data_IF_498033860748
#
_entry.id   IF_498033860748
#
_cell.length_a   1.000
_cell.length_b   1.000
_cell.length_c   1.000
_cell.angle_alpha   90.00
_cell.angle_beta   90.00
_cell.angle_gamma   90.00
#
_symmetry.space_group_name_H-M   'P 1'
#
loop_
_entity.id
_entity.type
_entity.pdbx_description
1 polymer ?
#
# COMPACT_ATOMS: atom_id res chain seq x y z
N UNK A 1 -1.61 25.98 -1.42
CA UNK A 1 -0.32 26.56 -1.31
C UNK A 1 0.97 26.09 -1.91
N UNK A 2 1.09 24.59 -2.30
CA UNK A 2 1.94 23.81 -2.90
C UNK A 2 3.44 23.30 -1.95
N UNK A 3 2.55 23.83 -0.66
CA UNK A 3 3.17 22.99 0.24
C UNK A 3 2.41 22.35 1.26
N UNK A 4 3.18 21.22 2.21
CA UNK A 4 2.51 20.33 3.34
C UNK A 4 3.59 21.59 4.56
N UNK A 5 2.58 22.58 5.35
CA UNK A 5 3.45 23.38 6.25
C UNK A 5 3.54 22.07 7.34
N UNK A 6 3.98 23.14 8.95
CA UNK A 6 3.94 22.68 9.80
C UNK A 6 2.90 21.85 10.56
N UNK A 7 1.62 23.30 10.37
CA UNK A 7 0.69 22.88 10.90
C UNK A 7 -0.21 21.99 10.36
N UNK A 8 -0.19 21.61 9.05
CA UNK A 8 -0.53 20.22 8.30
C UNK A 8 -0.12 19.05 8.59
N UNK A 9 1.34 19.09 9.10
CA UNK A 9 2.21 18.01 9.67
C UNK A 9 1.84 17.69 11.09
N UNK A 10 1.47 18.71 12.07
CA UNK A 10 0.72 18.54 13.47
C UNK A 10 -0.51 17.81 13.30
N UNK A 11 -1.49 18.18 12.34
CA UNK A 11 -2.55 17.83 12.08
C UNK A 11 -2.44 15.97 11.84
N UNK A 12 -1.93 16.17 10.68
CA UNK A 12 -1.46 14.43 10.43
C UNK A 12 -1.24 13.62 10.98
N UNK A 13 0.16 14.12 11.76
CA UNK A 13 0.61 12.99 13.16
C UNK A 13 -0.53 13.00 14.36
N UNK A 14 -1.12 14.49 14.91
CA UNK A 14 -2.47 14.40 15.86
C UNK A 14 -3.85 13.12 15.43
N UNK A 15 -3.97 13.27 13.61
CA UNK A 15 -4.50 12.16 13.25
C UNK A 15 -3.83 10.69 13.65
N UNK A 16 -2.71 10.24 13.11
CA UNK A 16 -2.45 8.84 13.36
C UNK A 16 -2.57 8.68 14.82
N UNK A 17 -2.28 9.01 15.67
CA UNK A 17 -2.33 9.06 17.44
C UNK A 17 -3.67 8.97 17.64
N UNK A 18 -4.51 9.43 17.28
CA UNK A 18 -6.21 9.26 17.16
C UNK A 18 -6.95 8.00 16.62
N UNK A 19 -6.41 8.20 15.43
CA UNK A 19 -6.54 7.00 15.00
C UNK A 19 -6.04 5.64 15.67
N UNK A 20 -4.64 5.32 16.03
CA UNK A 20 -4.17 4.47 16.50
C UNK A 20 -5.37 4.40 17.89
N UNK A 21 -5.38 5.28 18.84
CA UNK A 21 -6.18 5.02 19.98
C UNK A 21 -7.43 4.55 19.81
N UNK A 22 -7.70 5.25 18.77
CA UNK A 22 -9.47 4.83 18.54
C UNK A 22 -9.56 3.45 18.31
N UNK A 23 -8.63 2.71 17.59
CA UNK A 23 -8.20 1.65 16.70
C UNK A 23 -7.87 0.70 17.96
N UNK A 24 -7.19 1.09 18.85
CA UNK A 24 -7.08 -0.18 20.60
C UNK A 24 -8.34 -0.08 20.76
N UNK A 25 -8.91 1.20 21.41
CA UNK A 25 -10.38 1.29 22.13
C UNK A 25 -11.44 0.25 21.24
N UNK A 26 -11.32 0.30 19.90
CA UNK A 26 -12.09 -0.09 18.97
C UNK A 26 -12.20 -2.04 19.41
N UNK A 27 -10.56 -2.53 19.29
CA UNK A 27 -10.18 -3.82 19.27
C UNK A 27 -10.62 -4.11 20.91
N UNK A 28 -10.69 -3.56 22.05
CA UNK A 28 -10.65 -3.79 23.48
C UNK A 28 -12.11 -4.00 23.57
N UNK A 29 -13.06 -2.98 22.92
CA UNK A 29 -14.59 -3.13 22.62
C UNK A 29 -15.27 -4.19 22.34
N UNK A 30 -14.10 -5.24 21.35
CA UNK A 30 -15.03 -6.12 20.24
C UNK A 30 -15.62 -7.20 20.89
N UNK A 31 -17.05 -7.55 20.18
CA UNK A 31 -18.15 -7.97 20.83
C UNK A 31 -17.38 -9.64 21.34
N UNK A 32 -17.95 -10.93 21.80
CA UNK A 32 -17.54 -11.58 22.76
C UNK A 32 -17.70 -12.83 21.58
N UNK A 33 -18.15 -12.30 19.94
CA UNK A 33 -17.68 -13.11 19.45
C UNK A 33 -16.34 -13.19 18.12
N UNK A 34 -15.98 -11.95 17.76
CA UNK A 34 -14.54 -11.85 17.50
C UNK A 34 -13.79 -12.13 18.35
N UNK A 35 -13.90 -11.93 19.94
CA UNK A 35 -12.97 -12.76 20.90
C UNK A 35 -12.96 -14.58 20.78
N UNK A 36 -13.64 -15.14 20.41
CA UNK A 36 -13.68 -16.21 20.13
C UNK A 36 -13.45 -17.13 18.85
N UNK A 37 -13.16 -16.10 17.55
CA UNK A 37 -13.11 -16.17 16.71
C UNK A 37 -11.65 -16.58 16.79
N UNK A 38 -11.11 -14.83 17.21
CA UNK A 38 -9.34 -15.10 17.73
C UNK A 38 -8.66 -16.24 18.30
N UNK A 39 -9.74 -16.64 18.91
CA UNK A 39 -9.13 -17.64 20.31
C UNK A 39 -8.98 -19.09 19.17
N UNK A 40 -9.91 -19.38 18.43
CA UNK A 40 -10.02 -20.03 17.43
C UNK A 40 -8.84 -20.16 16.36
N UNK A 41 -9.06 -19.12 16.35
CA UNK A 41 -7.93 -19.31 14.79
C UNK A 41 -6.04 -19.04 15.35
N UNK A 42 -5.94 -18.25 16.64
CA UNK A 42 -4.55 -18.20 17.13
C UNK A 42 -3.95 -18.84 18.29
N UNK A 43 -5.09 -19.43 18.93
CA UNK A 43 -5.19 -20.24 20.37
C UNK A 43 -5.55 -19.30 21.56
N UNK A 44 -5.68 -19.95 22.67
CA UNK A 44 -6.47 -19.37 24.05
C UNK A 44 -4.94 -18.52 24.55
N UNK A 45 -3.68 -19.39 24.53
CA UNK A 45 -3.02 -19.84 25.42
C UNK A 45 -2.14 -18.32 25.39
N UNK A 46 -1.67 -17.49 26.14
CA UNK A 46 -1.19 -16.21 26.35
C UNK A 46 0.38 -17.23 27.04
N UNK A 47 1.56 -16.57 25.93
CA UNK A 47 2.53 -17.08 26.42
C UNK A 47 3.23 -16.51 27.79
N UNK A 48 2.96 -16.91 28.88
CA UNK A 48 3.83 -16.77 30.03
C UNK A 48 5.41 -16.08 30.52
N UNK A 49 6.12 -15.70 31.16
CA UNK A 49 7.11 -15.84 31.26
C UNK A 49 8.41 -16.15 30.01
N UNK A 50 9.31 -17.52 30.18
CA UNK A 50 10.16 -17.17 29.19
C UNK A 50 9.63 -17.55 27.47
N UNK A 51 8.44 -18.14 27.26
CA UNK A 51 7.81 -18.20 25.96
C UNK A 51 7.29 -16.36 25.25
N UNK A 52 7.47 -15.76 25.98
CA UNK A 52 7.09 -14.31 25.78
C UNK A 52 8.17 -13.24 25.33
N UNK A 53 9.33 -13.90 26.27
CA UNK A 53 10.90 -13.57 25.51
C UNK A 53 10.78 -13.80 24.24
N UNK A 54 10.86 -15.48 24.06
CA UNK A 54 10.97 -15.91 22.88
C UNK A 54 10.59 -15.49 22.29
N UNK A 55 8.95 -15.22 22.23
CA UNK A 55 8.36 -14.61 21.31
C UNK A 55 8.86 -13.29 20.38
N UNK A 56 9.01 -12.38 21.25
CA UNK A 56 9.61 -11.05 20.90
C UNK A 56 10.97 -11.29 20.63
N UNK A 57 11.48 -11.90 20.67
CA UNK A 57 12.69 -12.36 20.28
C UNK A 57 12.81 -12.97 18.58
N UNK A 58 11.92 -13.55 18.67
CA UNK A 58 11.77 -14.20 16.94
C UNK A 58 10.72 -12.95 16.03
N UNK A 59 9.68 -12.16 16.56
CA UNK A 59 9.40 -10.85 15.84
C UNK A 59 10.48 -9.94 15.69
N UNK A 60 11.69 -9.84 16.56
CA UNK A 60 12.63 -9.12 16.38
C UNK A 60 13.31 -9.62 15.13
N UNK A 61 14.24 -10.82 15.44
CA UNK A 61 15.19 -11.40 14.76
C UNK A 61 13.84 -11.61 13.34
N UNK A 62 12.98 -11.67 13.24
CA UNK A 62 12.14 -11.53 11.60
C UNK A 62 12.16 -10.54 10.83
N UNK A 63 12.05 -9.33 11.87
CA UNK A 63 11.81 -8.07 11.39
C UNK A 63 13.13 -7.87 10.82
N UNK A 64 13.96 -8.19 11.44
CA UNK A 64 15.46 -7.45 11.30
C UNK A 64 16.24 -8.60 9.88
N UNK A 65 15.73 -9.75 9.66
CA UNK A 65 16.19 -10.19 9.09
C UNK A 65 15.02 -10.12 7.68
N UNK A 66 13.97 -9.62 7.86
CA UNK A 66 13.16 -9.12 6.66
C UNK A 66 13.79 -7.62 6.05
N UNK A 67 14.12 -7.18 7.54
CA UNK A 67 14.86 -5.29 6.91
C UNK A 67 16.37 -5.26 6.38
N UNK A 68 17.35 -6.47 6.54
CA UNK A 68 18.61 -6.65 6.26
C UNK A 68 18.53 -7.39 4.83
N UNK A 69 17.23 -8.04 4.55
CA UNK A 69 17.26 -9.42 3.43
C UNK A 69 16.63 -8.40 2.26
N UNK A 70 15.59 -7.08 2.45
CA UNK A 70 15.36 -6.35 1.95
C UNK A 70 16.28 -5.25 1.18
N UNK A 71 16.89 -4.84 1.77
CA UNK A 71 18.22 -4.18 1.73
C UNK A 71 19.52 -4.54 0.71
N UNK A 72 20.15 -5.73 1.18
CA UNK A 72 20.93 -6.35 0.33
C UNK A 72 20.37 -7.15 -1.01
N UNK A 73 18.75 -7.08 -0.99
CA UNK A 73 18.29 -7.36 -2.60
C UNK A 73 18.33 -5.99 -3.30
N UNK A 74 17.95 -4.80 -2.28
CA UNK A 74 17.79 -3.41 -3.58
C UNK A 74 19.22 -3.21 -3.44
N UNK A 75 20.00 -3.08 -2.75
CA UNK A 75 21.34 -2.89 -3.21
C UNK A 75 22.08 -3.56 -4.30
N UNK A 76 22.12 -5.01 -4.48
CA UNK A 76 22.30 -5.99 -5.38
C UNK A 76 21.80 -5.93 -6.55
N UNK A 77 20.18 -5.51 -6.48
CA UNK A 77 19.48 -5.05 -7.72
C UNK A 77 20.10 -3.66 -8.56
N UNK A 78 20.54 -2.62 -8.13
CA UNK A 78 20.86 -1.35 -7.83
C UNK A 78 22.44 -1.56 -8.56
N UNK A 79 23.31 -2.17 -8.10
CA UNK A 79 24.25 -2.72 -8.55
C UNK A 79 24.53 -3.40 -9.82
N UNK A 80 23.92 -4.73 -10.02
CA UNK A 80 23.01 -5.38 -11.33
C UNK A 80 22.40 -4.01 -12.68
N UNK A 81 21.55 -3.06 -12.14
CA UNK A 81 21.24 -1.97 -13.00
C UNK A 81 22.14 -1.13 -13.66
N UNK A 82 22.88 -0.84 -12.72
CA UNK A 82 24.08 0.03 -13.19
C UNK A 82 24.82 -0.75 -13.71
N UNK A 83 25.76 -1.81 -13.53
CA UNK A 83 26.39 -2.35 -15.13
C UNK A 83 25.64 -2.70 -16.29
N UNK A 84 24.64 -2.58 -16.34
CA UNK A 84 24.05 -3.46 -17.57
C UNK A 84 23.36 -1.78 -18.09
N UNK A 85 23.83 -0.65 -17.65
CA UNK A 85 23.51 0.52 -18.15
C UNK A 85 22.48 1.42 -17.48
N UNK A 86 21.62 1.22 -16.85
CA UNK A 86 20.47 1.60 -16.82
C UNK A 86 20.82 3.12 -15.77
N UNK A 87 20.06 4.40 -16.31
CA UNK A 87 20.54 5.28 -15.42
C UNK A 87 19.83 5.60 -14.04
N UNK A 88 20.59 5.94 -13.13
CA UNK A 88 19.80 6.29 -11.69
C UNK A 88 18.85 6.92 -11.47
N UNK A 89 18.11 7.68 -12.54
CA UNK A 89 16.50 8.15 -12.41
C UNK A 89 16.16 7.26 -12.71
N UNK A 90 16.29 5.99 -13.15
CA UNK A 90 15.16 4.69 -13.56
C UNK A 90 15.60 3.59 -12.40
N UNK A 91 16.22 3.29 -11.98
CA UNK A 91 17.26 2.99 -10.44
C UNK A 91 16.52 3.53 -9.59
N UNK A 92 16.11 4.58 -9.32
CA UNK A 92 15.35 5.41 -8.18
C UNK A 92 14.04 5.23 -8.43
N UNK A 93 13.52 5.18 -9.34
CA UNK A 93 11.55 5.47 -10.13
C UNK A 93 11.22 3.87 -10.01
N UNK A 94 12.56 3.19 -9.89
CA UNK A 94 11.61 1.83 -9.98
C UNK A 94 12.36 0.85 -8.75
N UNK A 95 13.68 0.40 -8.90
CA UNK A 95 14.14 -0.86 -8.04
C UNK A 95 14.10 0.32 -6.94
N UNK A 96 14.46 0.98 -6.25
CA UNK A 96 14.32 1.67 -4.86
C UNK A 96 13.72 1.75 -4.20
N UNK A 97 12.32 2.53 -5.05
CA UNK A 97 10.97 3.02 -4.85
C UNK A 97 10.33 1.35 -4.55
N UNK A 98 10.27 0.77 -5.35
CA UNK A 98 9.95 -0.92 -5.02
C UNK A 98 10.28 -1.52 -3.74
N UNK A 99 11.48 -1.37 -4.03
CA UNK A 99 12.68 -1.77 -2.24
C UNK A 99 12.26 -1.44 -1.18
N UNK A 100 11.44 -0.10 -0.90
CA UNK A 100 11.57 0.39 0.19
C UNK A 100 10.34 -0.31 0.59
N UNK A 101 9.30 -1.12 -0.50
CA UNK A 101 7.73 -1.45 -0.01
C UNK A 101 8.03 -3.03 0.46
N UNK A 102 9.30 -3.56 -0.36
CA UNK A 102 9.46 -5.37 0.24
C UNK A 102 9.25 -5.67 1.33
N UNK A 103 9.69 -5.40 2.20
CA UNK A 103 9.32 -5.79 3.92
C UNK A 103 7.41 -5.94 3.85
N UNK A 104 7.11 -5.05 3.55
CA UNK A 104 5.41 -4.61 3.45
C UNK A 104 4.94 -6.06 3.05
N UNK A 105 5.43 -5.84 1.31
CA UNK A 105 4.54 -7.02 0.28
C UNK A 105 4.98 -8.49 0.61
N UNK A 106 6.51 -8.85 1.31
CA UNK A 106 6.66 -9.70 1.69
C UNK A 106 6.31 -10.46 3.08
N UNK A 107 5.84 -9.60 4.06
CA UNK A 107 4.70 -9.64 5.13
C UNK A 107 3.24 -10.01 4.54
N UNK A 108 3.05 -8.96 3.68
CA UNK A 108 1.34 -9.40 3.08
C UNK A 108 1.17 -10.60 1.73
N UNK A 109 2.41 -11.12 1.65
CA UNK A 109 2.32 -11.92 0.59
C UNK A 109 2.43 -13.53 1.81
N UNK A 110 3.26 -13.73 2.54
CA UNK A 110 3.16 -14.66 3.85
C UNK A 110 1.82 -15.08 4.02
N UNK A 111 1.23 -13.56 4.45
CA UNK A 111 -0.17 -13.72 5.38
C UNK A 111 -1.46 -14.40 4.15
N UNK A 112 -1.11 -13.92 3.13
CA UNK A 112 -1.60 -14.55 1.97
C UNK A 112 -1.40 -15.82 1.48
N UNK A 113 -1.02 -16.42 1.43
CA UNK A 113 -0.02 -17.61 1.54
C UNK A 113 -1.02 -18.39 2.68
N UNK A 114 -1.16 -17.98 3.65
CA UNK A 114 -1.39 -18.75 4.86
C UNK A 114 -2.58 -18.30 5.12
N UNK A 115 -3.88 -17.65 4.10
CA UNK A 115 -4.56 -17.34 4.01
C UNK A 115 -5.51 -16.79 5.34
N UNK A 116 -4.45 -15.91 5.90
CA UNK A 116 -4.62 -14.70 6.29
C UNK A 116 -5.28 -13.59 5.83
N UNK A 117 -6.58 -13.51 5.54
CA UNK A 117 -6.46 -12.20 4.35
C UNK A 117 -6.57 -10.92 4.83
N UNK A 118 -7.31 -11.29 6.42
CA UNK A 118 -7.62 -9.74 6.96
C UNK A 118 -6.29 -8.90 7.21
N UNK A 119 -5.15 -10.10 7.87
CA UNK A 119 -3.67 -9.39 7.90
C UNK A 119 -3.32 -8.74 7.12
N UNK A 120 -3.16 -9.75 5.50
CA UNK A 120 -2.90 -9.21 4.04
C UNK A 120 -3.25 -7.65 3.95
N UNK A 121 -5.06 -7.94 4.15
CA UNK A 121 -5.49 -6.47 3.69
C UNK A 121 -5.20 -5.48 4.64
N UNK A 122 -4.82 -5.36 6.28
CA UNK A 122 -4.95 -4.77 6.89
C UNK A 122 -3.25 -4.13 7.14
N UNK A 123 -2.86 -5.01 6.71
CA UNK A 123 -0.80 -4.51 6.26
C UNK A 123 -0.65 -3.39 5.44
N UNK A 124 -1.39 -3.47 4.16
CA UNK A 124 -1.61 -3.06 2.94
C UNK A 124 -2.34 -1.90 3.46
N UNK A 125 -3.69 -1.34 3.74
CA UNK A 125 -4.46 -0.64 4.13
C UNK A 125 -3.47 0.25 5.32
N UNK A 126 -2.67 -0.32 6.53
CA UNK A 126 -2.20 0.24 7.52
C UNK A 126 -1.05 0.58 7.46
N UNK A 127 -0.27 0.53 6.58
CA UNK A 127 1.04 0.97 6.31
C UNK A 127 1.15 2.43 5.05
N UNK A 128 -0.19 2.41 4.48
CA UNK A 128 -0.56 3.43 3.93
C UNK A 128 -0.94 4.66 4.83
N UNK A 129 -1.99 4.79 5.42
CA UNK A 129 -2.33 5.06 6.65
C UNK A 129 -1.13 5.86 7.44
N UNK A 130 -0.43 4.93 8.17
CA UNK A 130 0.94 5.14 8.75
C UNK A 130 1.89 6.11 8.03
N UNK A 131 2.42 6.06 6.22
CA UNK A 131 3.20 6.39 5.86
C UNK A 131 2.54 7.74 5.69
N UNK A 132 1.45 8.06 5.22
CA UNK A 132 0.68 9.51 5.36
C UNK A 132 0.42 10.54 6.19
N UNK A 133 -0.20 9.66 7.45
CA UNK A 133 -0.07 10.12 9.28
C UNK A 133 0.91 10.58 9.43
N UNK A 134 1.89 9.45 9.74
CA UNK A 134 2.92 9.09 10.39
C UNK A 134 4.29 9.93 9.99
N UNK A 135 4.48 9.50 8.90
CA UNK A 135 5.80 9.41 7.97
C UNK A 135 5.71 10.83 7.34
N UNK A 136 5.13 11.36 6.60
CA UNK A 136 4.38 12.58 5.99
C UNK A 136 4.13 13.41 7.06
N UNK A 137 3.34 13.74 8.57
CA UNK A 137 3.48 14.42 9.36
C UNK A 137 4.56 14.95 9.94
N UNK A 138 5.48 13.64 10.59
CA UNK A 138 6.56 14.35 11.26
C UNK A 138 7.72 14.76 10.31
N UNK A 139 7.80 14.24 9.28
CA UNK A 139 8.39 15.24 8.23
C UNK A 139 8.50 16.81 7.85
N UNK A 140 6.59 16.94 8.02
CA UNK A 140 6.44 18.06 7.80
C UNK A 140 6.83 19.10 9.10
N UNK A 141 6.48 18.17 10.17
CA UNK A 141 6.54 19.47 11.41
C UNK A 141 8.47 19.52 11.95
N UNK A 142 9.22 18.79 11.38
CA UNK A 142 10.76 18.43 11.08
C UNK A 142 11.20 19.16 10.31
N UNK A 143 10.85 19.65 8.51
CA UNK A 143 10.98 20.27 7.87
C UNK A 143 11.17 21.83 7.71
N UNK A 144 12.10 22.75 7.72
CA UNK A 144 11.92 23.91 8.65
C UNK A 144 11.37 24.97 7.19
N UNK A 145 10.39 25.65 7.14
CA UNK A 145 9.70 26.00 6.02
C UNK A 145 8.39 25.30 5.59
N UNK A 146 8.53 24.23 6.03
CA UNK A 146 7.46 22.60 5.31
C UNK A 146 8.09 22.22 3.91
N UNK A 147 7.01 21.13 4.04
CA UNK A 147 7.97 19.87 2.32
C UNK A 147 6.87 20.88 1.22
N UNK A 148 8.03 21.34 0.13
CA UNK A 148 7.61 21.54 -0.93
C UNK A 148 6.73 20.47 -1.43
N UNK A 149 5.66 20.35 -2.19
CA UNK A 149 5.01 19.85 -3.47
C UNK A 149 5.30 20.00 -4.81
N UNK A 150 5.80 19.30 -5.72
CA UNK A 150 5.60 19.79 -6.86
C UNK A 150 3.88 19.56 -7.63
N UNK A 151 3.86 20.57 -8.30
CA UNK A 151 2.85 20.68 -9.01
C UNK A 151 2.02 19.63 -10.03
N UNK A 152 3.13 18.86 -10.51
CA UNK A 152 3.29 17.78 -11.40
C UNK A 152 2.21 16.97 -10.49
N UNK A 153 2.88 16.41 -9.02
CA UNK A 153 2.37 15.66 -8.77
C UNK A 153 0.64 15.61 -7.92
N UNK A 154 0.59 16.81 -7.81
CA UNK A 154 -0.96 17.42 -7.45
C UNK A 154 -1.65 17.27 -8.84
N UNK A 155 -1.33 17.34 -9.77
CA UNK A 155 -1.85 17.42 -10.94
C UNK A 155 -2.14 16.00 -11.26
N UNK A 156 -1.60 15.09 -11.19
CA UNK A 156 -1.42 13.54 -11.68
C UNK A 156 -1.11 12.24 -10.19
N UNK A 157 -0.64 12.16 -9.72
CA UNK A 157 0.07 11.44 -8.89
C UNK A 157 -0.90 11.20 -7.84
N UNK A 158 -1.27 12.55 -7.57
CA UNK A 158 -2.22 12.27 -6.24
C UNK A 158 -3.59 12.13 -6.67
N UNK A 159 -4.34 12.54 -7.71
CA UNK A 159 -5.45 11.79 -8.46
C UNK A 159 -5.91 10.23 -8.47
N UNK A 160 -4.33 9.78 -9.04
CA UNK A 160 -4.18 8.48 -9.26
C UNK A 160 -4.12 7.72 -8.14
N UNK A 161 -3.52 8.17 -6.84
CA UNK A 161 -3.81 7.54 -5.73
C UNK A 161 -5.06 7.25 -5.43
N UNK A 162 -5.80 8.40 -5.38
CA UNK A 162 -7.49 8.53 -4.90
C UNK A 162 -7.97 7.75 -5.84
N UNK A 163 -7.63 7.75 -6.94
CA UNK A 163 -8.76 6.67 -7.49
C UNK A 163 -8.16 5.67 -7.55
N UNK A 164 -7.11 4.94 -7.38
CA UNK A 164 -6.94 3.34 -6.62
C UNK A 164 -6.71 3.15 -5.11
N UNK A 165 -7.70 4.52 -4.23
CA UNK A 165 -8.08 4.25 -2.68
C UNK A 165 -9.68 3.64 -2.86
N UNK A 166 -10.16 4.71 -3.67
CA UNK A 166 -11.37 4.34 -4.29
C UNK A 166 -11.73 3.14 -4.82
N UNK A 167 -11.13 2.46 -5.58
CA UNK A 167 -10.99 1.21 -6.36
C UNK A 167 -10.85 0.24 -5.66
N UNK A 168 -10.35 -0.02 -4.31
CA UNK A 168 -9.65 -0.70 -3.86
C UNK A 168 -10.96 -0.49 -2.26
N UNK A 169 -12.10 0.01 -2.01
CA UNK A 169 -12.82 0.27 -1.10
C UNK A 169 -13.68 -0.60 -0.96
N UNK A 170 -14.21 -1.20 -2.32
CA UNK A 170 -15.30 -2.67 -2.32
C UNK A 170 -14.68 -3.64 -1.59
N UNK A 171 -13.28 -3.78 -1.71
CA UNK A 171 -13.13 -4.67 -0.82
C UNK A 171 -12.48 -4.91 0.30
N UNK A 172 -13.46 -3.91 1.00
CA UNK A 172 -14.10 -4.01 2.63
C UNK A 172 -14.78 -4.52 2.67
N UNK A 173 -16.17 -4.18 1.50
CA UNK A 173 -17.43 -5.42 1.52
C UNK A 173 -17.57 -6.35 1.13
N UNK A 174 -16.33 -6.85 0.38
CA UNK A 174 -16.60 -8.04 0.37
C UNK A 174 -15.49 -9.01 0.90
N UNK A 175 -15.50 -8.60 2.52
CA UNK A 175 -14.72 -9.62 3.65
C UNK A 175 -12.97 -9.78 2.83
N UNK A 176 -12.40 -8.90 3.01
CA UNK A 176 -11.27 -8.65 2.84
C UNK A 176 -10.64 -9.73 1.14
N UNK A 177 -11.54 -10.21 0.56
CA UNK A 177 -11.05 -11.02 -0.35
C UNK A 177 -11.06 -10.02 -1.85
N UNK A 178 -9.49 -10.64 -2.49
CA UNK A 178 -9.49 -9.83 -3.26
C UNK A 178 -9.74 -11.09 -4.93
N UNK A 179 -10.35 -11.34 -5.59
CA UNK A 179 -10.00 -12.37 -6.77
C UNK A 179 -8.70 -11.96 -7.20
N UNK A 180 -8.10 -13.51 -7.81
CA UNK A 180 -7.18 -13.64 -8.93
C UNK A 180 -6.94 -11.94 -10.02
N UNK A 181 -8.38 -11.91 -10.54
CA UNK A 181 -8.05 -11.15 -11.71
C UNK A 181 -8.37 -9.91 -11.44
N UNK A 182 -9.16 -9.51 -10.17
CA UNK A 182 -9.02 -8.40 -9.51
C UNK A 182 -7.51 -7.73 -9.19
N UNK A 183 -6.88 -9.07 -8.46
CA UNK A 183 -5.03 -8.44 -8.24
C UNK A 183 -4.37 -8.40 -9.04
N UNK A 184 -4.74 -9.50 -10.59
CA UNK A 184 -4.16 -9.30 -11.82
C UNK A 184 -4.06 -7.56 -12.58
N UNK A 185 -5.17 -7.50 -12.70
CA UNK A 185 -5.74 -5.98 -13.26
C UNK A 185 -5.13 -4.58 -11.92
N UNK A 186 -4.96 -4.91 -10.66
CA UNK A 186 -4.37 -3.70 -10.04
C UNK A 186 -2.50 -4.03 -10.16
N UNK A 187 -2.21 -5.08 -10.43
CA UNK A 187 -0.85 -5.40 -10.87
C UNK A 187 -0.51 -4.91 -12.29
N UNK A 188 -1.25 -4.91 -13.25
CA UNK A 188 -1.14 -4.31 -14.77
C UNK A 188 -1.40 -2.96 -14.71
N UNK A 189 -2.13 -2.27 -13.73
CA UNK A 189 -2.40 -0.87 -13.21
C UNK A 189 -0.79 -0.33 -12.70
N UNK A 190 -0.45 -1.30 -12.08
CA UNK A 190 0.67 -0.83 -11.26
C UNK A 190 2.12 -0.68 -12.34
N UNK A 191 2.10 -1.60 -13.43
CA UNK A 191 3.43 -1.69 -13.89
C UNK A 191 2.70 -0.55 -15.10
N UNK A 192 1.56 -0.38 -15.13
CA UNK A 192 1.25 0.42 -16.64
C UNK A 192 1.73 1.95 -15.79
N UNK A 193 1.45 2.16 -14.63
CA UNK A 193 1.88 3.59 -13.77
C UNK A 193 3.41 4.00 -13.90
N UNK A 194 3.88 2.39 -13.39
CA UNK A 194 5.54 2.59 -13.44
C UNK A 194 6.59 3.05 -14.87
N UNK A 195 5.43 2.10 -15.92
CA UNK A 195 5.87 2.46 -17.55
C UNK A 195 5.49 3.79 -17.45
N UNK A 196 4.74 4.88 -17.32
CA UNK A 196 4.46 5.20 -17.41
C UNK A 196 5.44 7.09 -16.79
N UNK A 197 5.60 6.57 -15.60
CA UNK A 197 6.67 7.11 -15.19
C UNK A 197 8.26 7.26 -15.67
N UNK A 198 8.43 5.91 -15.61
CA UNK A 198 9.58 5.77 -16.62
C UNK A 198 9.60 6.56 -18.53
N UNK A 199 8.66 6.43 -18.90
CA UNK A 199 8.80 7.22 -20.03
C UNK A 199 8.68 8.54 -19.69
N UNK A 200 8.09 9.14 -18.93
CA UNK A 200 8.01 10.45 -18.59
C UNK A 200 9.47 11.02 -18.10
N UNK A 201 9.87 10.50 -17.61
CA UNK A 201 11.02 10.44 -16.53
C UNK A 201 12.14 10.53 -17.53
N UNK A 202 12.62 9.59 -18.71
CA UNK A 202 12.82 9.52 -19.84
C UNK A 202 13.07 10.46 -21.12
N UNK A 203 11.58 11.79 -20.76
CA UNK A 203 10.95 12.22 -22.02
C UNK A 203 10.96 11.51 -23.48
N UNK A 204 10.86 10.40 -23.52
CA UNK A 204 10.15 9.48 -24.46
C UNK A 204 9.12 9.62 -25.33
N UNK A 205 9.52 10.06 -26.93
CA UNK A 205 8.65 10.08 -27.29
C UNK A 205 7.13 9.89 -27.33
N UNK A 206 7.21 8.36 -27.20
CA UNK A 206 6.74 6.84 -26.90
C UNK A 206 5.42 7.79 -25.65
N UNK A 207 5.67 8.46 -25.08
CA UNK A 207 4.59 9.03 -24.06
C UNK A 207 3.39 9.54 -24.27
N UNK A 208 3.31 10.14 -25.39
CA UNK A 208 1.32 10.62 -26.24
C UNK A 208 0.97 9.81 -25.99
N UNK A 209 1.89 9.02 -26.96
CA UNK A 209 1.16 7.62 -27.87
C UNK A 209 0.48 6.57 -26.29
N UNK A 210 1.01 6.70 -25.46
CA UNK A 210 0.63 5.45 -24.25
C UNK A 210 -0.01 5.91 -23.25
N UNK A 211 0.10 7.44 -22.98
CA UNK A 211 -0.66 8.26 -22.34
C UNK A 211 -2.26 8.31 -23.18
N UNK A 212 -2.56 8.51 -24.45
CA UNK A 212 -3.25 8.80 -25.47
C UNK A 212 -4.51 7.29 -25.03
N UNK A 213 -3.10 6.07 -25.45
CA UNK A 213 -4.06 4.40 -25.14
C UNK A 213 -4.73 4.56 -23.52
N UNK A 214 -4.11 5.05 -22.49
CA UNK A 214 -3.97 4.62 -21.42
C UNK A 214 -5.81 5.51 -20.64
N UNK A 215 -5.48 6.59 -21.55
CA UNK A 215 -6.90 7.65 -20.86
C UNK A 215 -8.07 7.36 -21.85
N UNK A 216 -8.20 6.81 -23.31
CA UNK A 216 -8.80 6.88 -24.14
C UNK A 216 -9.43 5.24 -24.28
N UNK A 217 -8.69 4.23 -23.78
CA UNK A 217 -8.93 2.90 -24.36
C UNK A 217 -9.22 2.35 -22.86
N UNK A 218 -7.93 2.17 -22.46
CA UNK A 218 -7.32 0.90 -20.93
C UNK A 218 -8.66 1.57 -20.28
N UNK A 219 -8.54 3.22 -19.31
CA UNK A 219 -9.63 3.41 -18.51
C UNK A 219 -10.82 3.32 -18.36
N UNK A 220 -11.12 3.70 -19.37
CA UNK A 220 -12.81 3.65 -19.98
C UNK A 220 -13.23 2.05 -20.15
N UNK A 221 -12.19 1.03 -20.78
CA UNK A 221 -13.32 0.19 -20.82
C UNK A 221 -12.93 -0.70 -19.21
N UNK A 222 -11.99 -0.52 -18.62
CA UNK A 222 -11.97 -1.41 -17.23
C UNK A 222 -13.21 -0.09 -16.77
N UNK A 223 -13.08 1.29 -16.32
CA UNK A 223 -14.67 1.17 -15.84
C UNK A 223 -15.78 1.01 -16.43
N UNK A 224 -16.01 0.81 -17.70
CA UNK A 224 -16.86 0.33 -18.25
C UNK A 224 -17.50 -1.25 -17.75
N UNK A 225 -16.28 -2.03 -17.59
CA UNK A 225 -16.28 -3.61 -17.07
C UNK A 225 -16.67 -3.56 -15.90
N UNK A 226 -16.23 -2.38 -14.59
CA UNK A 226 -16.50 -2.26 -13.42
C UNK A 226 -17.50 -2.41 -12.87
N UNK A 227 -18.08 -0.92 -13.74
CA UNK A 227 -19.55 -0.82 -13.90
C UNK A 227 -20.53 -1.91 -14.18
N UNK A 228 -20.73 -2.66 -15.22
CA UNK A 228 -21.18 -3.79 -15.80
C UNK A 228 -21.29 -4.82 -14.61
N UNK A 229 -20.00 -5.05 -14.38
CA UNK A 229 -19.84 -6.38 -12.80
C UNK A 229 -20.85 -6.02 -11.89
N UNK A 230 -20.44 -4.62 -11.39
CA UNK A 230 -21.03 -4.16 -10.21
C UNK A 230 -22.78 -4.28 -10.25
N UNK A 231 -22.96 -3.84 -11.60
CA UNK A 231 -24.76 -3.50 -11.94
C UNK A 231 -24.79 -5.68 -11.98
N UNK A 232 -24.52 -5.78 -12.77
CA UNK A 232 -24.83 -7.75 -12.33
C UNK A 232 -24.99 -8.12 -11.05
N UNK A 233 -23.87 -7.71 -10.45
CA UNK A 233 -23.68 -7.97 -8.60
C UNK A 233 -25.40 -7.47 -8.28
N UNK A 234 -25.10 -6.51 -8.07
CA UNK A 234 -26.51 -5.93 -7.72
C UNK A 234 -27.83 -6.47 -7.91
N UNK A 235 -28.06 -6.68 -9.99
CA UNK A 235 -29.25 -7.49 -10.20
C UNK A 235 -29.33 -8.64 -9.47
N UNK A 236 -28.10 -9.50 -9.43
CA UNK A 236 -28.36 -10.95 -8.80
C UNK A 236 -28.43 -10.97 -7.31
N UNK A 237 -28.13 -9.77 -6.66
CA UNK A 237 -28.90 -9.53 -5.38
C UNK A 237 -30.24 -9.51 -5.31
N UNK A 238 -30.44 -8.54 -6.10
CA UNK A 238 -32.23 -8.27 -6.03
C UNK A 238 -33.13 -9.58 -7.07
N UNK A 239 -32.46 -10.52 -7.82
CA UNK A 239 -33.24 -11.40 -8.22
C UNK A 239 -34.03 -12.05 -7.44
N UNK A 240 -35.49 -12.23 -7.63
CA UNK A 240 -36.47 -13.03 -6.48
C UNK A 240 -35.92 -15.09 -6.41
#
# INVERSE_FOLDING_TARGET
DGRIGRLDGVVLFAGIVVYTAFSIAQSRKASAAVRAEYREAYGAQRPRGLGLLLNLGLVLGGLALLLVGAHWLVDSAVAAARRIGVSELIVGLTIVAAGTSLPEVAASLVAAVRGERDIAAGNVIGSNIFNILSILGISAVVADGGLPIDPALLRFDVPVMIAVAIATLPICFTGYRISRWEGLLFLGYYLAYTLYLILKAAEHDALYAYSAVMLFFVVPLTAATIAVLVFRALKARYAP
#
